data_IF_653047756303
#
_entry.id   IF_653047756303
#
_cell.length_a   1.000
_cell.length_b   1.000
_cell.length_c   1.000
_cell.angle_alpha   90.00
_cell.angle_beta   90.00
_cell.angle_gamma   90.00
#
_symmetry.space_group_name_H-M   'P 1'
#
loop_
_entity.id
_entity.type
_entity.pdbx_description
1 polymer ?
#
# COMPACT_ATOMS: atom_id res chain seq x y z
N UNK A 1 -48.37 25.56 -29.08
CA UNK A 1 -47.54 25.95 -28.83
C UNK A 1 -46.94 24.89 -28.71
N UNK A 2 -45.93 24.03 -29.22
CA UNK A 2 -45.58 22.67 -29.08
C UNK A 2 -44.45 22.39 -28.32
N UNK A 3 -44.51 21.35 -27.29
CA UNK A 3 -43.32 21.30 -26.56
C UNK A 3 -42.44 20.42 -27.20
N UNK A 4 -40.87 20.42 -27.79
CA UNK A 4 -39.94 19.05 -28.09
C UNK A 4 -38.73 19.98 -27.49
N UNK A 5 -38.02 19.62 -27.43
CA UNK A 5 -37.40 18.12 -27.20
C UNK A 5 -36.03 17.40 -26.40
N UNK A 6 -36.10 15.88 -26.06
CA UNK A 6 -35.55 15.52 -25.18
C UNK A 6 -34.04 15.36 -25.42
N UNK A 7 -33.33 15.21 -24.94
CA UNK A 7 -32.12 14.06 -25.12
C UNK A 7 -30.91 14.47 -25.59
N UNK A 8 -29.66 14.33 -24.84
CA UNK A 8 -28.28 13.65 -25.40
C UNK A 8 -27.36 14.24 -24.43
N UNK A 9 -26.83 13.56 -22.96
CA UNK A 9 -25.59 12.91 -23.34
C UNK A 9 -24.20 13.41 -23.66
N UNK A 10 -23.26 13.47 -22.77
CA UNK A 10 -21.90 13.30 -22.75
C UNK A 10 -21.01 13.31 -21.08
N UNK A 11 -21.31 12.31 -21.10
CA UNK A 11 -20.11 11.71 -20.14
C UNK A 11 -18.32 12.35 -20.28
N UNK A 12 -18.10 12.78 -19.22
CA UNK A 12 -16.26 12.77 -18.88
C UNK A 12 -16.11 12.40 -17.02
N UNK A 13 -15.40 11.52 -17.32
CA UNK A 13 -14.77 10.99 -15.78
C UNK A 13 -13.65 12.05 -15.29
N UNK A 14 -13.75 12.20 -14.33
CA UNK A 14 -12.72 12.58 -13.28
C UNK A 14 -12.67 12.39 -11.68
N UNK A 15 -13.59 11.03 -11.57
CA UNK A 15 -13.59 10.90 -10.14
C UNK A 15 -12.69 9.83 -9.45
N UNK A 16 -11.80 10.13 -9.87
CA UNK A 16 -10.39 9.55 -8.91
C UNK A 16 -10.60 10.29 -7.90
N UNK A 17 -10.89 10.00 -6.70
CA UNK A 17 -11.01 10.23 -5.21
C UNK A 17 -9.79 9.73 -4.85
N UNK A 18 -8.46 10.28 -4.97
CA UNK A 18 -7.63 10.01 -4.53
C UNK A 18 -7.59 11.08 -3.18
N UNK A 19 -8.37 10.32 -1.75
CA UNK A 19 -8.38 10.81 -0.36
C UNK A 19 -6.95 11.46 -0.37
N UNK A 20 -6.87 12.51 -0.41
CA UNK A 20 -5.96 13.65 0.42
C UNK A 20 -6.43 13.88 1.62
N UNK A 21 -6.03 12.85 2.61
CA UNK A 21 -5.79 13.06 3.67
C UNK A 21 -4.97 12.52 4.65
N UNK A 22 -3.39 13.08 5.15
CA UNK A 22 -2.62 12.65 6.36
C UNK A 22 -1.49 13.84 5.75
N UNK A 23 -1.67 14.63 6.32
CA UNK A 23 -0.79 15.62 6.48
C UNK A 23 0.63 14.99 7.85
N UNK A 24 1.52 14.60 7.69
CA UNK A 24 1.93 13.69 8.77
C UNK A 24 1.82 14.76 9.68
N UNK A 25 1.62 13.58 10.83
CA UNK A 25 2.12 13.76 12.32
C UNK A 25 4.13 13.91 11.70
N UNK A 26 4.71 14.99 11.78
CA UNK A 26 5.81 14.85 12.01
C UNK A 26 6.65 14.21 13.19
N UNK A 27 6.67 13.04 13.52
CA UNK A 27 7.26 12.47 14.23
C UNK A 27 8.19 12.05 13.01
N UNK A 28 9.54 12.64 14.00
CA UNK A 28 10.53 12.85 13.19
C UNK A 28 11.50 11.35 12.84
N UNK A 29 11.33 10.42 13.43
CA UNK A 29 11.26 8.97 13.81
C UNK A 29 10.58 8.03 12.74
N UNK A 30 9.07 8.49 12.66
CA UNK A 30 8.45 7.79 11.92
C UNK A 30 8.36 7.67 10.62
N UNK A 31 8.73 6.67 9.79
CA UNK A 31 8.71 6.28 8.39
C UNK A 31 6.94 6.84 7.75
N UNK A 32 7.72 8.34 6.42
CA UNK A 32 6.31 8.50 5.77
C UNK A 32 5.14 7.49 5.05
N UNK A 33 4.20 7.60 5.08
CA UNK A 33 3.25 6.71 4.64
C UNK A 33 3.43 6.72 3.32
N UNK A 34 3.84 7.87 2.72
CA UNK A 34 4.02 7.62 1.40
C UNK A 34 5.01 6.78 0.61
N UNK A 35 6.25 6.79 1.26
CA UNK A 35 6.99 5.33 1.29
C UNK A 35 6.86 4.06 1.52
N UNK A 36 6.22 3.76 3.25
CA UNK A 36 5.90 3.09 3.25
C UNK A 36 4.86 1.63 1.72
N UNK A 37 3.56 2.87 0.86
CA UNK A 37 3.23 2.46 -0.11
C UNK A 37 4.14 2.36 -1.37
N UNK A 38 5.21 3.00 -1.51
CA UNK A 38 6.01 2.72 -2.45
C UNK A 38 6.72 1.57 -2.63
N UNK A 39 7.15 0.98 -1.14
CA UNK A 39 8.03 0.19 -1.08
C UNK A 39 7.03 -1.15 -1.01
N UNK A 40 5.97 -1.25 -0.42
CA UNK A 40 4.92 -2.14 -0.60
C UNK A 40 4.43 -2.79 -2.30
N UNK A 41 4.97 -1.29 -3.34
CA UNK A 41 4.18 -1.70 -4.23
C UNK A 41 5.74 -2.76 -5.37
N UNK A 42 6.68 -1.77 -4.68
CA UNK A 42 8.01 -2.59 -5.54
C UNK A 42 7.73 -4.10 -4.67
N UNK A 43 8.15 -4.30 -3.95
CA UNK A 43 8.31 -5.36 -2.88
C UNK A 43 7.16 -6.60 -4.07
N UNK A 44 5.96 -6.38 -4.02
CA UNK A 44 4.78 -7.20 -4.92
C UNK A 44 5.59 -6.92 -6.24
N UNK A 45 5.37 -5.98 -7.04
CA UNK A 45 5.74 -6.02 -8.81
C UNK A 45 6.98 -6.69 -8.55
N UNK A 46 8.18 -6.73 -7.81
CA UNK A 46 9.48 -7.54 -8.57
C UNK A 46 10.23 -8.50 -7.49
N UNK A 47 9.59 -9.28 -6.63
CA UNK A 47 10.03 -9.99 -5.48
C UNK A 47 9.11 -11.29 -5.31
N UNK A 48 9.22 -12.35 -4.86
CA UNK A 48 8.51 -12.94 -4.82
C UNK A 48 7.68 -13.10 -3.68
N UNK A 49 6.28 -13.75 -3.34
CA UNK A 49 5.39 -13.48 -1.99
C UNK A 49 6.20 -13.80 -0.96
N UNK A 50 7.18 -14.53 -0.67
CA UNK A 50 7.56 -14.83 0.70
C UNK A 50 8.59 -13.32 1.00
N UNK A 51 9.30 -12.56 0.19
CA UNK A 51 9.91 -11.22 0.52
C UNK A 51 8.64 -10.35 0.85
N UNK A 52 7.98 -9.79 -0.24
CA UNK A 52 6.11 -9.34 0.39
C UNK A 52 5.82 -9.57 1.79
N UNK A 53 5.87 -10.48 2.35
CA UNK A 53 5.22 -11.01 3.54
C UNK A 53 5.87 -10.58 4.72
N UNK A 54 7.59 -10.45 4.71
CA UNK A 54 8.25 -9.78 5.55
C UNK A 54 8.04 -8.45 5.49
N UNK A 55 8.24 -8.03 4.03
CA UNK A 55 7.83 -6.11 3.78
C UNK A 55 6.57 -5.72 4.94
N UNK A 56 5.64 -6.71 4.18
CA UNK A 56 4.61 -6.02 5.17
C UNK A 56 4.78 -5.98 6.44
N UNK A 57 5.59 -7.36 7.29
CA UNK A 57 5.39 -7.32 8.66
C UNK A 57 6.32 -6.42 9.23
N UNK A 58 7.58 -5.91 8.49
CA UNK A 58 8.26 -4.83 8.81
C UNK A 58 8.13 -3.62 8.39
N UNK A 59 7.51 -3.35 8.08
CA UNK A 59 6.51 -1.76 7.39
C UNK A 59 5.62 -1.53 8.57
N UNK A 60 5.02 -2.58 9.44
CA UNK A 60 4.16 -2.97 10.21
C UNK A 60 4.82 -2.78 11.96
N UNK A 61 5.99 -3.16 11.92
CA UNK A 61 6.99 -3.50 13.47
C UNK A 61 8.17 -3.08 12.74
N UNK A 62 8.74 -1.94 12.69
CA UNK A 62 10.26 -1.65 12.66
C UNK A 62 11.08 -2.15 12.92
N UNK A 63 11.17 -2.86 14.42
CA UNK A 63 12.26 -3.48 15.10
C UNK A 63 11.71 -4.59 15.10
N UNK A 64 12.21 -5.99 14.80
CA UNK A 64 11.81 -7.74 14.78
C UNK A 64 12.70 -8.33 14.56
N UNK A 65 12.86 -9.11 15.66
CA UNK A 65 14.23 -10.09 15.79
C UNK A 65 14.38 -11.33 15.09
N UNK A 66 15.08 -11.89 13.76
CA UNK A 66 14.93 -12.91 12.99
C UNK A 66 14.36 -13.94 13.19
N UNK A 67 14.53 -14.39 14.56
CA UNK A 67 13.91 -15.66 15.29
C UNK A 67 12.11 -15.18 15.40
N UNK A 68 11.54 -14.14 15.36
CA UNK A 68 10.31 -13.64 15.68
C UNK A 68 9.71 -13.67 14.52
N UNK A 69 10.71 -13.18 13.50
CA UNK A 69 10.21 -13.31 12.11
C UNK A 69 10.05 -14.85 11.62
N UNK A 70 10.49 -15.27 11.69
CA UNK A 70 10.52 -16.97 11.48
C UNK A 70 9.21 -17.63 12.52
N UNK A 71 9.08 -17.01 13.58
CA UNK A 71 7.81 -17.96 13.90
C UNK A 71 6.72 -17.25 14.02
N UNK A 72 6.34 -15.78 13.07
CA UNK A 72 5.18 -15.40 13.40
C UNK A 72 4.96 -15.81 11.48
N UNK A 73 6.17 -16.16 10.79
CA UNK A 73 5.31 -16.26 9.06
C UNK A 73 5.83 -17.79 9.29
N UNK A 74 6.37 -18.59 10.16
CA UNK A 74 6.44 -20.13 10.16
C UNK A 74 7.03 -20.83 8.97
N UNK A 75 8.15 -19.83 8.74
CA UNK A 75 9.20 -19.90 7.58
C UNK A 75 10.47 -20.63 8.24
N UNK A 76 10.71 -21.05 7.64
CA UNK A 76 12.27 -22.16 7.70
C UNK A 76 13.18 -21.41 7.46
N UNK A 77 14.44 -21.55 8.89
CA UNK A 77 15.31 -20.23 8.70
C UNK A 77 16.36 -20.27 7.37
N UNK A 78 15.96 -21.16 6.29
CA UNK A 78 16.61 -21.02 4.97
C UNK A 78 16.04 -20.04 3.78
N UNK A 79 14.86 -19.92 4.25
CA UNK A 79 13.77 -19.14 3.61
C UNK A 79 14.42 -17.62 4.00
N UNK A 80 15.26 -17.05 5.00
CA UNK A 80 15.22 -16.02 5.63
C UNK A 80 16.85 -15.70 4.72
N UNK A 81 17.45 -16.67 4.45
CA UNK A 81 18.80 -16.53 3.44
C UNK A 81 18.95 -16.25 2.28
#
# INVERSE_FOLDING_TARGET
MAVMASRELVQNGAGVKRSARALGSSDPNEVPDCLKKLVRTIVRSFYSREHSLIMDLLVRNTIMKEDDLCERLRFEKKQLR
#
